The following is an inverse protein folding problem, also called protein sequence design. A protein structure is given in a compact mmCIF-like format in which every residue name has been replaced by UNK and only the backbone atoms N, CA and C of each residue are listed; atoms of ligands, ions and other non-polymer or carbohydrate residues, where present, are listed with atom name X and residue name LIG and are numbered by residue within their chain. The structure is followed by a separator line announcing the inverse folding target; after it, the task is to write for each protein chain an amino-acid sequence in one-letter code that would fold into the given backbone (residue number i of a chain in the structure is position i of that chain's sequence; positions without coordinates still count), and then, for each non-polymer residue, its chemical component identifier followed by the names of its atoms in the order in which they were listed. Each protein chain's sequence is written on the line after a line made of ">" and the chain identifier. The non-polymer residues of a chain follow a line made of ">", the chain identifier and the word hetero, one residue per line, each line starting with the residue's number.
data_IF_698179154838
#
_entry.id   IF_698179154838
#
_cell.length_a   1.000
_cell.length_b   1.000
_cell.length_c   1.000
_cell.angle_alpha   90.00
_cell.angle_beta   90.00
_cell.angle_gamma   90.00
#
_symmetry.space_group_name_H-M   'P 1'
#
loop_
_entity.id
_entity.type
_entity.pdbx_description
1 polymer ?
#
# COMPACT_ATOMS: atom_id res chain seq x y z
N UNK A 1 17.72 -9.23 -7.32
CA UNK A 1 16.90 -8.04 -6.57
C UNK A 1 16.54 -6.33 -7.04
N UNK A 2 16.57 -6.08 -8.32
CA UNK A 2 16.36 -5.13 -8.57
C UNK A 2 15.00 -4.10 -8.39
N UNK A 3 13.61 -5.33 -8.37
CA UNK A 3 12.40 -4.31 -8.30
C UNK A 3 12.71 -3.55 -6.93
N UNK A 4 12.91 -4.40 -6.00
CA UNK A 4 12.86 -3.02 -4.60
C UNK A 4 13.44 -1.89 -4.54
N UNK A 5 14.85 -1.75 -5.21
CA UNK A 5 15.62 -0.68 -5.80
C UNK A 5 14.43 0.26 -6.71
N UNK A 6 14.14 -0.53 -7.86
CA UNK A 6 12.85 0.75 -8.72
C UNK A 6 12.07 0.86 -7.66
N UNK A 7 11.36 0.17 -6.33
CA UNK A 7 10.21 0.82 -6.36
C UNK A 7 10.91 1.80 -5.11
N UNK A 8 12.29 1.82 -4.37
CA UNK A 8 12.31 3.11 -3.65
C UNK A 8 13.02 4.00 -4.84
N UNK A 9 13.54 3.90 -5.83
CA UNK A 9 13.80 4.92 -6.57
C UNK A 9 12.46 5.50 -7.36
N UNK A 10 11.10 5.42 -7.51
CA UNK A 10 9.64 5.81 -7.59
C UNK A 10 9.29 6.34 -6.90
N UNK A 11 9.75 6.34 -5.75
CA UNK A 11 9.32 7.38 -4.22
C UNK A 11 10.44 8.39 -4.35
N UNK A 12 11.55 8.29 -4.87
CA UNK A 12 12.64 9.69 -4.82
C UNK A 12 12.25 10.13 -6.28
N UNK A 13 11.70 9.96 -6.85
CA UNK A 13 11.62 10.41 -8.24
C UNK A 13 10.26 11.75 -8.11
N UNK A 14 9.44 11.20 -6.85
CA UNK A 14 8.56 12.39 -6.10
C UNK A 14 8.34 13.46 -6.08
N UNK A 15 10.17 13.39 -6.12
CA UNK A 15 10.42 15.07 -6.24
C UNK A 15 11.04 16.00 -7.12
N UNK A 16 11.02 15.05 -8.07
CA UNK A 16 11.51 15.99 -9.59
C UNK A 16 10.56 17.19 -9.68
N UNK A 17 8.96 16.70 -10.16
CA UNK A 17 8.29 18.10 -10.54
C UNK A 17 7.90 18.97 -9.52
N UNK A 18 9.13 19.32 -8.27
CA UNK A 18 8.83 20.30 -7.18
C UNK A 18 10.23 20.91 -7.85
N UNK A 19 11.33 20.39 -8.19
CA UNK A 19 12.68 21.31 -7.84
C UNK A 19 12.35 22.63 -8.81
N UNK A 20 13.24 23.31 -8.15
CA UNK A 20 13.84 24.67 -8.87
C UNK A 20 12.07 25.33 -9.00
N UNK A 21 11.24 24.92 -8.71
CA UNK A 21 10.14 25.91 -8.82
C UNK A 21 10.37 27.09 -7.70
N UNK A 22 10.45 28.78 -8.04
CA UNK A 22 10.60 29.44 -7.00
C UNK A 22 9.68 29.22 -5.99
N UNK A 23 9.53 29.74 -5.12
CA UNK A 23 8.69 29.84 -3.68
C UNK A 23 8.27 28.35 -3.49
N UNK A 24 8.66 28.15 -3.65
CA UNK A 24 7.81 26.18 -3.62
C UNK A 24 8.52 25.15 -2.53
N UNK A 25 8.36 24.65 -1.60
CA UNK A 25 8.69 23.99 -0.30
C UNK A 25 8.82 22.18 -1.03
N UNK A 26 9.97 22.45 -2.16
CA UNK A 26 9.99 21.55 -3.16
C UNK A 26 10.36 19.97 -2.56
N UNK A 27 10.87 20.24 -1.33
CA UNK A 27 11.22 18.95 -0.23
C UNK A 27 10.12 18.57 0.40
N UNK A 28 8.94 19.12 0.92
CA UNK A 28 7.33 18.63 1.75
C UNK A 28 6.62 18.24 0.53
N UNK A 29 6.71 18.67 -0.41
CA UNK A 29 5.58 18.56 -1.69
C UNK A 29 6.31 17.26 -2.19
N UNK A 30 7.52 16.96 -2.20
CA UNK A 30 8.06 15.62 -2.98
C UNK A 30 7.93 14.57 -1.70
N UNK A 31 8.37 14.79 -0.38
CA UNK A 31 8.01 14.01 0.77
C UNK A 31 6.33 13.16 1.05
N UNK A 32 5.44 14.01 0.56
CA UNK A 32 4.32 13.88 0.43
C UNK A 32 4.04 12.88 -0.68
N UNK A 33 4.47 13.29 -1.94
CA UNK A 33 4.29 12.58 -2.53
C UNK A 33 4.74 11.02 -2.05
N UNK A 34 6.24 11.17 -2.20
CA UNK A 34 6.74 9.73 -1.42
C UNK A 34 6.05 9.30 -0.99
N UNK A 35 5.32 9.45 0.19
CA UNK A 35 4.28 9.05 0.70
C UNK A 35 3.06 8.06 -0.05
N UNK A 36 2.69 8.77 -0.84
CA UNK A 36 1.68 7.99 -1.45
C UNK A 36 2.09 7.15 -2.15
N UNK A 37 3.24 7.00 -2.88
CA UNK A 37 3.91 5.85 -3.43
C UNK A 37 4.56 5.01 -2.68
N UNK A 38 4.97 4.94 -1.76
CA UNK A 38 5.30 3.89 -0.59
C UNK A 38 4.13 3.01 -0.29
N UNK A 39 3.41 3.58 0.30
CA UNK A 39 1.65 3.36 0.75
C UNK A 39 1.18 2.52 -0.49
N UNK A 40 1.41 2.92 -1.83
CA UNK A 40 0.65 2.03 -2.84
C UNK A 40 2.06 1.00 -2.93
N UNK A 41 2.95 0.84 -3.01
CA UNK A 41 3.96 -0.42 -2.88
C UNK A 41 3.64 -1.34 -1.83
N UNK A 42 3.48 -0.41 -0.38
CA UNK A 42 2.76 -1.44 0.90
C UNK A 42 1.63 -2.25 0.00
N UNK A 43 0.44 -1.99 0.01
CA UNK A 43 -0.67 -2.19 -0.86
C UNK A 43 -0.60 -3.13 -1.73
N UNK A 44 0.14 -3.17 -2.75
CA UNK A 44 0.87 -4.23 -3.73
C UNK A 44 1.44 -5.43 -3.08
N UNK A 45 2.22 -4.91 -2.20
CA UNK A 45 2.88 -6.42 -1.68
C UNK A 45 1.78 -7.03 -0.78
N UNK A 46 1.22 -6.22 -0.42
CA UNK A 46 0.07 -7.55 0.41
C UNK A 46 -0.90 -8.22 -0.35
N UNK A 47 -1.36 -7.91 -1.36
CA UNK A 47 -2.00 -8.03 -2.15
C UNK A 47 -1.91 -9.63 -2.57
N UNK A 48 -0.62 -10.55 -2.50
CA UNK A 48 -1.14 -11.88 -2.73
C UNK A 48 -0.95 -12.22 -4.07
N UNK A 49 -0.57 -11.22 -5.08
CA UNK A 49 -0.11 -11.26 -6.24
C UNK A 49 0.80 -12.08 -6.57
N UNK A 50 0.86 -13.45 -7.52
CA UNK A 50 1.77 -14.18 -7.61
C UNK A 50 3.19 -13.78 -8.80
N UNK A 51 2.73 -12.91 -9.22
CA UNK A 51 3.83 -12.47 -10.09
C UNK A 51 4.84 -11.50 -8.85
N UNK A 52 4.30 -10.18 -8.26
CA UNK A 52 4.79 -9.71 -7.54
C UNK A 52 5.56 -10.25 -6.55
N UNK A 53 5.10 -11.53 -5.90
CA UNK A 53 6.07 -12.15 -5.03
C UNK A 53 6.99 -13.23 -5.41
N UNK A 54 6.57 -13.60 -6.81
CA UNK A 54 8.01 -13.74 -7.80
C UNK A 54 9.10 -12.77 -8.13
N UNK A 55 8.12 -11.62 -8.33
CA UNK A 55 9.35 -10.67 -8.39
C UNK A 55 10.45 -10.04 -6.97
N UNK A 56 9.50 -10.14 -6.08
CA UNK A 56 10.34 -9.73 -4.75
C UNK A 56 11.17 -11.19 -4.24
N UNK A 57 11.23 -11.93 -4.91
CA UNK A 57 11.80 -12.99 -4.20
C UNK A 57 11.14 -13.96 -3.03
N UNK A 58 9.78 -14.16 -3.13
CA UNK A 58 8.75 -15.22 -2.85
C UNK A 58 8.41 -14.46 -1.49
N UNK A 59 7.47 -14.90 -0.65
CA UNK A 59 6.44 -14.44 0.42
C UNK A 59 7.68 -13.59 1.41
N UNK A 60 8.28 -14.61 1.60
CA UNK A 60 9.02 -14.06 2.95
C UNK A 60 9.75 -12.76 2.87
N UNK A 61 10.21 -12.56 1.47
CA UNK A 61 10.81 -11.57 1.44
C UNK A 61 9.57 -10.40 0.96
N UNK A 62 8.80 -10.53 0.50
CA UNK A 62 7.62 -9.31 0.28
C UNK A 62 6.96 -9.00 1.35
N UNK A 63 7.06 -10.07 2.19
CA UNK A 63 6.85 -9.31 3.83
C UNK A 63 7.43 -8.62 4.25
N UNK A 64 8.60 -9.32 4.14
CA UNK A 64 9.60 -7.87 4.92
C UNK A 64 9.68 -6.54 3.76
N UNK A 65 9.66 -6.46 2.67
CA UNK A 65 9.40 -5.13 1.82
C UNK A 65 8.17 -4.57 2.11
N UNK A 66 7.06 -5.27 2.44
CA UNK A 66 6.08 -5.01 2.59
C UNK A 66 6.24 -3.90 3.53
N UNK A 67 6.44 -4.47 4.89
CA UNK A 67 6.94 -3.69 6.54
C UNK A 67 7.86 -2.86 6.48
N UNK A 68 9.32 -2.48 5.49
CA UNK A 68 9.93 -1.52 4.87
C UNK A 68 9.29 -0.83 4.40
N UNK A 69 8.61 -1.03 3.35
CA UNK A 69 7.74 0.28 2.62
C UNK A 69 6.39 1.38 3.26
N UNK A 70 6.01 0.30 3.98
CA UNK A 70 4.81 0.90 5.02
C UNK A 70 5.82 1.74 6.33
N UNK A 71 6.49 1.94 6.54
CA UNK A 71 7.19 2.32 7.65
C UNK A 71 8.00 3.59 6.80
N UNK A 72 8.58 3.38 5.55
CA UNK A 72 8.54 4.86 4.62
C UNK A 72 7.60 5.18 4.44
N UNK A 73 6.33 5.14 4.15
CA UNK A 73 5.24 5.88 4.15
C UNK A 73 4.61 6.58 5.08
N UNK A 74 5.01 5.19 6.47
CA UNK A 74 4.61 6.50 7.52
C UNK A 74 5.41 7.57 7.93
N UNK A 75 6.76 7.47 7.52
CA UNK A 75 7.62 8.48 7.93
C UNK A 75 7.70 9.43 7.18
N UNK A 76 8.00 9.40 5.77
CA UNK A 76 7.66 10.37 4.61
C UNK A 76 6.42 11.27 4.94
N UNK A 77 5.17 10.53 5.54
CA UNK A 77 3.44 11.76 5.81
C UNK A 77 4.27 12.35 6.58
N UNK A 78 4.41 12.24 8.35
CA UNK A 78 5.35 12.48 9.41
C UNK A 78 6.06 13.58 8.91
N UNK A 79 6.86 13.51 7.93
CA UNK A 79 7.87 14.63 7.48
C UNK A 79 7.05 15.15 6.69
N UNK A 80 6.26 15.02 5.74
CA UNK A 80 5.54 15.94 4.97
C UNK A 80 4.48 17.28 6.01
N UNK A 81 4.22 16.64 6.80
CA UNK A 81 2.76 17.18 7.77
C UNK A 81 4.32 18.26 8.46
N UNK A 82 4.91 18.14 9.05
CA UNK A 82 6.11 18.99 9.37
C UNK A 82 6.85 20.16 8.53
N UNK A 83 6.79 20.06 7.11
CA UNK A 83 6.93 20.51 6.08
C UNK A 83 6.13 21.97 5.84
N UNK A 84 6.40 23.19 5.75
CA UNK A 84 5.82 24.55 5.21
C UNK A 84 5.64 23.78 3.65
N UNK A 85 4.24 24.00 3.32
CA UNK A 85 4.19 23.25 2.11
C UNK A 85 3.67 24.12 1.29
N UNK A 86 4.19 25.54 1.35
CA UNK A 86 3.47 26.59 0.37
C UNK A 86 4.04 26.42 -1.08
N UNK A 87 3.09 26.72 -2.09
CA UNK A 87 3.22 26.46 -3.22
C UNK A 87 2.91 27.68 -4.04
N UNK A 88 3.65 28.80 -4.62
CA UNK A 88 3.89 30.08 -5.20
C UNK A 88 3.02 29.78 -6.38
N UNK A 89 1.75 30.56 -6.43
CA UNK A 89 1.06 30.41 -8.03
C UNK A 89 -0.11 29.09 -8.26
N UNK A 90 -0.38 28.33 -6.85
CA UNK A 90 -0.83 27.20 -7.24
C UNK A 90 -1.79 27.06 -7.98
N UNK A 91 -2.00 25.54 -8.41
CA UNK A 91 -3.18 25.57 -9.33
C UNK A 91 -3.80 24.49 -8.25
N UNK A 92 -4.98 25.10 -8.07
CA UNK A 92 -6.50 24.44 -7.67
C UNK A 92 -7.19 23.64 -8.89
N UNK A 93 -7.26 22.12 -8.77
CA UNK A 93 -8.17 21.86 -10.06
C UNK A 93 -9.62 21.82 -9.52
N UNK A 94 -9.81 21.99 -8.57
CA UNK A 94 -11.34 21.91 -7.96
C UNK A 94 -11.64 22.88 -7.49
N UNK A 95 -10.95 24.01 -7.15
CA UNK A 95 -11.11 26.02 -6.30
C UNK A 95 -10.53 25.30 -4.97
N UNK A 96 -10.59 26.42 -4.58
CA UNK A 96 -10.50 26.53 -3.39
C UNK A 96 -11.39 25.82 -1.56
N UNK A 97 -12.60 25.73 -2.18
CA UNK A 97 -13.61 24.78 -1.49
C UNK A 97 -13.42 23.48 -1.11
N UNK A 98 -12.75 22.86 -2.15
CA UNK A 98 -12.43 21.44 -2.82
C UNK A 98 -10.90 21.16 -1.94
N UNK A 99 -10.08 22.01 -1.99
CA UNK A 99 -8.73 22.21 -1.37
C UNK A 99 -8.91 22.02 0.27
N UNK A 100 -9.67 23.23 0.71
CA UNK A 100 -9.79 22.94 2.07
C UNK A 100 -10.49 21.85 2.80
N UNK A 101 -11.57 21.45 1.69
CA UNK A 101 -11.95 19.93 2.28
C UNK A 101 -10.92 18.91 2.27
N UNK A 102 -10.21 18.75 1.23
CA UNK A 102 -8.88 17.60 0.89
C UNK A 102 -7.89 18.13 2.02
N UNK A 103 -7.48 19.09 2.63
CA UNK A 103 -6.81 19.70 4.39
C UNK A 103 -7.74 18.83 4.98
N UNK A 104 -8.60 19.08 5.02
CA UNK A 104 -9.17 18.58 6.54
C UNK A 104 -9.01 16.99 6.62
N UNK A 105 -9.53 16.61 5.45
CA UNK A 105 -9.72 15.14 5.26
C UNK A 105 -8.41 14.56 5.32
N UNK A 106 -7.48 15.42 4.98
CA UNK A 106 -5.66 14.64 5.00
C UNK A 106 -5.66 15.00 6.75
N UNK A 107 -6.04 15.51 7.48
CA UNK A 107 -5.73 15.89 8.82
C UNK A 107 -6.27 14.56 9.45
N UNK A 108 -7.69 14.39 9.13
CA UNK A 108 -8.33 12.99 9.78
C UNK A 108 -7.40 11.85 9.38
N UNK A 109 -7.18 11.97 8.25
CA UNK A 109 -6.08 10.47 7.53
C UNK A 109 -5.01 10.02 8.54
N UNK A 110 -4.67 11.82 8.71
CA UNK A 110 -3.13 11.43 9.68
C UNK A 110 -3.24 10.59 10.82
N UNK A 111 -4.39 11.15 11.71
CA UNK A 111 -5.31 10.88 13.13
C UNK A 111 -4.65 9.13 12.24
N UNK A 112 -5.71 8.65 11.97
CA UNK A 112 -6.24 6.83 11.29
C UNK A 112 -4.44 6.56 11.65
N UNK A 113 -3.37 7.24 10.12
CA UNK A 113 -2.31 6.53 10.13
C UNK A 113 -1.59 6.30 11.40
N UNK A 114 -1.73 7.23 12.20
CA UNK A 114 -0.80 7.43 13.94
C UNK A 114 -1.70 6.22 14.58
N UNK A 115 -2.67 6.30 14.52
CA UNK A 115 -3.53 5.18 15.66
C UNK A 115 -3.54 4.04 15.02
N UNK A 116 -3.62 3.47 13.56
CA UNK A 116 -3.29 2.06 13.12
C UNK A 116 -2.23 1.28 13.24
N UNK A 117 -0.79 2.92 13.14
CA UNK A 117 0.14 2.49 13.12
C UNK A 117 0.52 1.60 14.52
N UNK A 118 0.25 2.65 15.88
CA UNK A 118 0.61 2.12 16.63
C UNK A 118 0.22 0.73 17.52
N UNK A 119 -1.17 0.23 17.01
CA UNK A 119 -2.13 -0.79 17.12
C UNK A 119 -1.60 -2.14 16.17
N UNK A 120 -0.85 -1.49 15.32
CA UNK A 120 0.14 -2.53 14.22
C UNK A 120 1.41 -3.00 14.66
N UNK A 121 2.12 -1.70 15.29
CA UNK A 121 3.27 -2.49 16.24
C UNK A 121 3.38 -3.14 16.90
N UNK A 122 2.50 -2.66 18.17
CA UNK A 122 2.57 -3.09 19.25
C UNK A 122 1.23 -4.44 19.73
N UNK A 123 0.88 -5.12 18.86
CA UNK A 123 0.05 -5.81 18.11
C UNK A 123 -0.97 -5.95 20.03
N UNK A 124 -1.63 -4.71 20.11
CA UNK A 124 -2.47 -4.39 21.22
C UNK A 124 -3.84 -5.53 21.40
N UNK A 125 -4.14 -5.53 20.22
CA UNK A 125 -4.96 -6.39 19.45
C UNK A 125 -5.28 -7.44 19.59
N UNK A 126 -6.26 -8.50 20.00
CA UNK A 126 -6.09 -9.93 19.71
C UNK A 126 -6.08 -9.88 17.40
N UNK A 127 -5.25 -10.94 17.25
CA UNK A 127 -5.43 -10.80 16.11
C UNK A 127 -6.52 -10.88 15.65
N UNK A 128 -7.63 -11.60 15.28
CA UNK A 128 -8.76 -11.20 14.31
C UNK A 128 -8.74 -9.67 14.31
N UNK A 129 -9.08 -9.05 15.20
CA UNK A 129 -9.65 -7.73 15.87
C UNK A 129 -8.24 -6.71 14.79
N UNK A 130 -7.26 -7.35 15.23
CA UNK A 130 -5.61 -6.55 14.11
C UNK A 130 -5.91 -6.60 13.08
N UNK A 131 -6.04 -7.31 12.64
CA UNK A 131 -6.40 -8.02 11.08
C UNK A 131 -7.41 -6.92 10.49
N UNK A 132 -8.60 -7.03 11.17
CA UNK A 132 -9.44 -6.17 10.41
C UNK A 132 -9.38 -4.69 10.55
N UNK A 133 -8.62 -4.42 11.48
CA UNK A 133 -8.18 -2.68 12.37
C UNK A 133 -6.98 -2.45 11.02
N UNK A 134 -5.88 -3.34 10.82
CA UNK A 134 -5.43 -3.13 9.83
C UNK A 134 -5.30 -3.03 8.25
N UNK A 135 -6.52 -3.19 8.02
CA UNK A 135 -7.17 -3.61 6.85
C UNK A 135 -7.63 -1.87 6.32
N UNK A 136 -8.19 -1.33 7.62
CA UNK A 136 -8.66 0.18 7.42
C UNK A 136 -7.60 1.09 7.36
N UNK A 137 -6.47 0.80 7.10
CA UNK A 137 -4.96 1.44 5.98
C UNK A 137 -5.39 1.95 4.94
N UNK A 138 -6.69 1.24 4.32
CA UNK A 138 -7.13 1.83 2.64
C UNK A 138 -7.74 2.98 2.98
N UNK A 139 -8.29 3.37 4.00
CA UNK A 139 -8.86 4.91 4.12
C UNK A 139 -8.13 5.80 4.54
N UNK A 140 -7.45 5.76 5.19
CA UNK A 140 -6.26 7.34 5.01
C UNK A 140 -5.69 6.91 4.06
N UNK A 141 -5.33 6.17 2.95
CA UNK A 141 -4.60 6.18 2.11
C UNK A 141 -5.39 6.59 0.67
N UNK A 142 -6.65 6.47 1.09
CA UNK A 142 -7.70 7.65 -0.38
C UNK A 142 -7.86 8.76 0.23
N UNK A 143 -7.94 9.04 1.25
CA UNK A 143 -8.03 10.51 2.12
C UNK A 143 -6.77 11.15 1.58
N UNK A 144 -5.87 10.11 1.51
CA UNK A 144 -4.45 11.14 1.21
C UNK A 144 -4.13 10.99 -0.17
N UNK A 145 -4.67 9.79 -0.91
CA UNK A 145 -5.50 10.42 -2.52
C UNK A 145 -6.05 11.88 -2.86
N UNK A 146 -6.87 11.89 -2.16
CA UNK A 146 -8.10 12.70 -2.02
C UNK A 146 -7.74 14.18 -1.94
N UNK A 147 -6.70 14.34 -1.05
CA UNK A 147 -6.03 15.56 -0.65
C UNK A 147 -5.10 15.46 -1.98
N UNK A 148 -4.18 14.66 -2.42
CA UNK A 148 -3.55 15.02 -3.46
C UNK A 148 -4.19 15.81 -4.62
N UNK A 149 -5.49 15.04 -4.88
CA UNK A 149 -6.32 15.24 -5.98
C UNK A 149 -6.55 16.66 -6.25
N UNK A 150 -6.90 17.29 -5.08
CA UNK A 150 -7.87 18.89 -4.32
C UNK A 150 -6.66 19.85 -4.30
N UNK A 151 -6.09 18.90 -3.64
CA UNK A 151 -5.07 20.19 -2.88
C UNK A 151 -3.93 21.20 -3.92
N UNK A 152 -3.65 22.08 -3.39
CA UNK A 152 -2.59 22.96 -3.93
C UNK A 152 -1.32 22.24 -4.87
N UNK A 153 -1.13 22.51 -5.96
CA UNK A 153 -0.01 22.02 -6.68
C UNK A 153 0.56 22.71 -7.95
N UNK A 154 2.32 22.16 -8.16
CA UNK A 154 2.83 23.41 -9.35
C UNK A 154 2.28 22.73 -10.13
N UNK A 155 1.37 21.76 -10.57
CA UNK A 155 1.17 21.01 -11.92
C UNK A 155 -0.38 20.52 -12.22
N UNK A 156 -0.79 20.65 -13.13
CA UNK A 156 -2.55 20.46 -13.89
C UNK A 156 -2.73 18.66 -13.23
N UNK A 157 -4.05 18.71 -12.81
CA UNK A 157 -4.35 17.27 -13.00
C UNK A 157 -4.12 17.10 -14.59
N UNK A 158 -3.74 15.42 -14.39
CA UNK A 158 -3.81 14.87 -15.59
C UNK A 158 -2.44 15.25 -16.41
N UNK A 159 -1.91 15.78 -16.11
CA UNK A 159 -0.08 16.42 -16.60
C UNK A 159 0.51 14.75 -16.37
N UNK A 160 1.48 14.57 -17.02
CA UNK A 160 2.39 13.60 -16.87
C UNK A 160 2.66 13.24 -15.53
N UNK A 161 3.26 14.70 -14.72
CA UNK A 161 3.20 14.42 -13.48
C UNK A 161 2.62 13.65 -12.12
N UNK A 162 1.35 14.52 -12.53
CA UNK A 162 -0.25 14.41 -11.74
C UNK A 162 -0.46 13.01 -12.11
N UNK A 163 -0.18 12.15 -13.39
CA UNK A 163 -0.75 11.08 -14.19
C UNK A 163 0.35 10.18 -13.32
N UNK A 164 1.48 10.38 -13.44
CA UNK A 164 2.56 9.33 -12.16
C UNK A 164 1.97 8.80 -11.11
N UNK A 165 2.02 9.88 -10.12
CA UNK A 165 1.07 9.38 -9.19
C UNK A 165 -0.07 8.93 -9.17
N UNK A 166 -0.78 9.61 -9.86
CA UNK A 166 -1.92 8.79 -10.39
C UNK A 166 -2.30 7.35 -10.29
N UNK A 167 -0.80 6.64 -11.32
CA UNK A 167 -0.67 5.48 -11.54
C UNK A 167 -0.41 4.21 -10.44
N UNK A 168 0.20 5.29 -9.34
CA UNK A 168 0.85 4.55 -7.97
C UNK A 168 -0.52 4.49 -7.06
N UNK A 169 -1.51 5.37 -7.04
CA UNK A 169 -2.65 5.22 -6.41
C UNK A 169 -3.61 4.38 -6.62
N UNK A 170 -3.46 4.28 -8.40
CA UNK A 170 -4.61 3.49 -8.65
C UNK A 170 -4.50 1.57 -8.45
N UNK A 171 -2.67 1.56 -8.65
CA UNK A 171 -2.00 0.39 -8.37
C UNK A 171 -2.92 -0.08 -6.91
N UNK A 172 -2.16 0.74 -6.08
CA UNK A 172 -2.38 0.29 -4.55
C UNK A 172 -3.54 0.03 -4.39
N UNK A 173 -4.81 1.10 -5.24
CA UNK A 173 -6.07 0.97 -4.58
C UNK A 173 -6.66 -0.08 -5.09
N UNK A 174 -6.53 -0.70 -6.46
CA UNK A 174 -6.40 -2.32 -7.27
C UNK A 174 -5.96 -3.23 -6.74
N UNK A 175 -4.56 -3.44 -5.87
CA UNK A 175 -4.11 -4.51 -5.49
C UNK A 175 -4.89 -4.55 -4.14
N UNK A 176 -5.68 -3.66 -3.00
CA UNK A 176 -5.94 -3.74 -2.40
C UNK A 176 -7.96 -4.64 -2.10
N UNK A 177 -8.42 -4.01 -3.34
CA UNK A 177 -9.89 -4.46 -3.91
C UNK A 177 -9.39 -6.00 -4.11
N UNK A 178 -8.53 -6.43 -5.10
CA UNK A 178 -7.72 -7.92 -5.63
C UNK A 178 -7.52 -8.52 -4.07
N UNK A 179 -7.04 -7.92 -3.40
CA UNK A 179 -6.70 -8.85 -1.97
C UNK A 179 -8.30 -8.95 -1.35
N UNK A 180 -9.22 -7.84 -1.48
CA UNK A 180 -10.40 -8.06 -0.19
C UNK A 180 -11.22 -8.56 -1.36
N UNK A 181 -11.06 -9.14 -2.52
CA UNK A 181 -12.31 -10.12 -3.28
C UNK A 181 -11.55 -11.35 -3.20
N UNK A 182 -10.61 -11.26 -4.05
CA UNK A 182 -10.08 -12.52 -4.45
C UNK A 182 -9.42 -13.34 -3.17
N UNK A 183 -8.76 -13.22 -1.92
CA UNK A 183 -8.51 -13.53 -0.99
C UNK A 183 -9.40 -13.44 0.28
N UNK A 184 -9.78 -12.16 0.82
CA UNK A 184 -10.40 -12.32 1.87
C UNK A 184 -11.95 -12.67 1.50
N UNK A 185 -12.75 -12.52 1.02
CA UNK A 185 -13.61 -13.18 0.54
C UNK A 185 -13.79 -14.78 0.20
N UNK A 186 -12.78 -14.82 -0.12
CA UNK A 186 -12.79 -16.58 -0.38
C UNK A 186 -12.53 -16.97 -2.13
N UNK A 187 -12.62 -15.78 -2.90
CA UNK A 187 -12.76 -16.27 -4.85
C UNK A 187 -12.17 -17.50 -5.25
N UNK A 188 -10.58 -16.72 -4.54
CA UNK A 188 -9.57 -17.94 -5.22
C UNK A 188 -9.58 -18.98 -4.19
N UNK A 189 -9.97 -19.27 -3.23
CA UNK A 189 -9.80 -20.61 -2.35
C UNK A 189 -10.15 -21.52 -3.15
N UNK A 190 -9.21 -22.59 -2.85
CA UNK A 190 -9.38 -23.82 -3.60
C UNK A 190 -9.61 -24.81 -2.90
N UNK A 191 -10.91 -25.92 -2.63
CA UNK A 191 -11.14 -26.78 -1.58
C UNK A 191 -10.47 -28.40 -2.01
N UNK A 192 -9.85 -28.28 -0.40
CA UNK A 192 -9.35 -29.61 -0.33
C UNK A 192 -10.13 -30.15 0.27
N UNK A 193 -10.04 -31.65 0.27
CA UNK A 193 -10.56 -32.58 1.43
C UNK A 193 -9.21 -33.25 2.06
N UNK A 194 -9.39 -33.36 3.26
CA UNK A 194 -8.42 -34.41 4.12
C UNK A 194 -8.93 -35.71 3.60
N UNK A 195 -7.64 -36.44 3.12
CA UNK A 195 -7.73 -37.99 2.88
C UNK A 195 -6.75 -38.60 3.61
N UNK A 196 -5.79 -38.65 4.64
CA UNK A 196 -5.24 -39.27 5.85
C UNK A 196 -5.23 -37.88 7.05
N UNK A 197 -5.11 -38.77 8.08
CA UNK A 197 -4.58 -37.92 9.19
C UNK A 197 -3.54 -38.82 9.85
N UNK A 198 -2.43 -38.55 9.83
CA UNK A 198 -1.27 -39.54 10.87
C UNK A 198 -1.32 -38.11 12.09
N UNK A 199 -1.15 -38.70 13.26
CA UNK A 199 -0.68 -38.83 14.97
C UNK A 199 0.71 -39.11 14.86
N UNK A 200 1.43 -38.10 15.40
CA UNK A 200 2.84 -38.58 15.76
C UNK A 200 3.11 -37.85 16.86
N UNK A 201 4.29 -38.16 17.89
CA UNK A 201 4.26 -37.49 19.16
C UNK A 201 4.21 -36.00 19.33
N UNK A 202 4.93 -35.38 18.16
CA UNK A 202 5.27 -33.86 18.04
C UNK A 202 4.25 -32.85 17.06
N UNK A 203 3.58 -34.08 16.60
CA UNK A 203 2.92 -33.54 15.11
C UNK A 203 1.94 -34.25 14.32
N UNK A 204 1.28 -33.55 13.96
CA UNK A 204 0.31 -34.02 12.67
C UNK A 204 0.20 -34.04 11.37
N UNK A 205 0.29 -34.32 10.62
CA UNK A 205 0.34 -34.86 9.43
C UNK A 205 -1.32 -35.29 8.80
N UNK A 206 -0.86 -34.28 7.94
CA UNK A 206 -2.55 -33.98 7.46
C UNK A 206 -2.01 -34.18 5.55
N UNK A 207 -2.68 -35.36 5.08
CA UNK A 207 -2.78 -35.51 3.41
C UNK A 207 -3.94 -35.10 2.93
N UNK A 208 -3.84 -34.18 2.37
CA UNK A 208 -5.00 -33.44 1.10
C UNK A 208 -5.05 -33.78 0.04
N UNK A 209 -6.03 -34.09 -1.02
CA UNK A 209 -6.19 -34.01 -2.14
C UNK A 209 -7.21 -32.53 -2.27
N UNK A 210 -7.14 -31.95 -4.00
CA UNK A 210 -8.31 -31.43 -3.92
C UNK A 210 -9.63 -31.52 -4.62
N UNK A 211 -10.34 -31.18 -4.54
CA UNK A 211 -12.03 -31.87 -4.72
C UNK A 211 -12.41 -31.91 -6.31
N UNK A 212 -11.83 -30.87 -7.34
CA UNK A 212 -12.01 -31.13 -8.43
C UNK A 212 -10.37 -31.14 -9.29
N UNK A 213 -10.34 -31.93 -9.98
CA UNK A 213 -8.73 -32.07 -10.57
C UNK A 213 -8.67 -30.91 -11.49
N UNK A 214 -7.74 -29.96 -10.69
CA UNK A 214 -7.60 -28.84 -11.76
C UNK A 214 -6.22 -29.01 -12.34
N UNK A 215 -6.05 -29.15 -13.98
CA UNK A 215 -5.39 -29.29 -14.65
C UNK A 215 -4.05 -28.62 -14.63
N UNK A 216 -4.33 -27.25 -13.95
CA UNK A 216 -2.82 -26.56 -13.59
C UNK A 216 -2.95 -25.92 -11.89
N UNK A 217 -1.44 -26.03 -12.05
CA UNK A 217 -1.13 -25.56 -10.30
C UNK A 217 -1.21 -26.96 -9.58
N UNK A 218 -0.37 -27.82 -9.66
CA UNK A 218 -0.23 -28.78 -8.28
C UNK A 218 0.74 -28.24 -7.71
N UNK A 219 0.95 -28.11 -6.22
CA UNK A 219 1.56 -27.32 -5.57
C UNK A 219 2.99 -28.33 -5.71
N UNK A 220 3.82 -27.42 -5.76
CA UNK A 220 5.60 -28.00 -6.00
C UNK A 220 6.15 -28.68 -4.48
N UNK A 221 6.74 -29.10 -4.52
CA UNK A 221 7.36 -29.64 -3.33
C UNK A 221 7.93 -28.24 -2.71
N UNK A 222 7.85 -28.51 -1.25
CA UNK A 222 9.07 -26.48 -0.65
C UNK A 222 7.83 -25.51 -1.25
N UNK A 223 6.25 -25.95 -1.35
CA UNK A 223 5.60 -24.69 -1.31
C UNK A 223 4.27 -24.83 -0.46
N UNK A 224 4.93 -23.39 0.30
CA UNK A 224 3.81 -23.09 1.11
C UNK A 224 2.10 -23.08 0.77
N UNK A 225 1.01 -23.75 1.20
CA UNK A 225 -0.10 -23.91 0.58
C UNK A 225 -1.24 -22.44 1.27
#
# INVERSE_FOLDING_TARGET
>A
QLLPLLAVVSGLIAFIPFLGIPGTDWWGLGIGGASLIYFSWSMLLASRVELVHKLFGGFDRTYIWHRMFSLLAVLTMWLHIQAENDVENAIMPFGEDMAELGYELAEFAEQMVIVLTVISIFKILPYAIWKLSHKLFIVPFLLGAFHFITSENTFALFSPWSNYFLVFVSVGTLAFIYRFIAIDLGLSYRAFKVSRIEEFDDFVELSVRPKRKAKRNQPKPGQFV
#
